data_IF_609605392046
#
_entry.id   IF_609605392046
#
_cell.length_a   1.000
_cell.length_b   1.000
_cell.length_c   1.000
_cell.angle_alpha   90.00
_cell.angle_beta   90.00
_cell.angle_gamma   90.00
#
_symmetry.space_group_name_H-M   'P 1'
#
loop_
_entity.id
_entity.type
_entity.pdbx_description
1 polymer ?
#
# COMPACT_ATOMS: atom_id res chain seq x y z
N UNK A 1 -19.94 40.09 8.56
CA UNK A 1 -19.71 38.80 7.56
C UNK A 1 -20.86 37.97 7.38
N UNK A 2 -21.37 37.97 6.54
CA UNK A 2 -22.41 36.95 5.66
C UNK A 2 -22.19 34.84 5.82
N UNK A 3 -22.84 34.67 7.13
CA UNK A 3 -23.01 33.54 7.62
C UNK A 3 -23.93 32.13 6.20
N UNK A 4 -23.50 32.66 4.94
CA UNK A 4 -23.47 31.65 4.42
C UNK A 4 -22.27 31.80 3.16
N UNK A 5 -21.57 32.21 3.51
CA UNK A 5 -20.11 32.78 3.11
C UNK A 5 -19.08 31.83 3.96
N UNK A 6 -19.64 31.45 4.72
CA UNK A 6 -18.66 31.13 6.17
C UNK A 6 -19.18 29.52 5.84
N UNK A 7 -20.20 29.45 5.78
CA UNK A 7 -20.67 27.89 5.64
C UNK A 7 -20.04 27.02 3.91
N UNK A 8 -20.09 28.39 3.38
CA UNK A 8 -19.70 27.56 1.92
C UNK A 8 -18.55 26.99 1.82
N UNK A 9 -17.77 28.23 2.77
CA UNK A 9 -16.23 27.93 2.99
C UNK A 9 -15.63 26.34 3.44
N UNK A 10 -16.27 26.56 4.66
CA UNK A 10 -16.18 25.22 5.54
C UNK A 10 -16.31 24.17 4.58
N UNK A 11 -17.11 23.94 3.75
CA UNK A 11 -17.81 22.53 2.79
C UNK A 11 -16.81 22.14 2.08
N UNK A 12 -16.32 23.80 1.50
CA UNK A 12 -15.08 23.63 0.09
C UNK A 12 -14.18 22.91 1.23
N UNK A 13 -13.57 23.29 2.19
CA UNK A 13 -12.17 22.88 2.62
C UNK A 13 -12.50 21.15 2.96
N UNK A 14 -13.87 21.10 3.49
CA UNK A 14 -14.11 19.81 3.91
C UNK A 14 -14.30 19.06 3.03
N UNK A 15 -14.59 19.13 1.46
CA UNK A 15 -14.36 18.48 0.59
C UNK A 15 -12.65 18.19 0.00
N UNK A 16 -11.90 19.20 0.00
CA UNK A 16 -10.46 19.73 -0.42
C UNK A 16 -9.89 18.68 0.44
N UNK A 17 -9.92 18.70 1.76
CA UNK A 17 -9.58 17.50 2.68
C UNK A 17 -10.00 15.92 2.41
N UNK A 18 -11.14 15.99 2.06
CA UNK A 18 -11.74 14.38 2.03
C UNK A 18 -10.85 13.32 0.77
N UNK A 19 -10.84 14.71 -0.23
CA UNK A 19 -10.73 14.20 -1.51
C UNK A 19 -8.88 14.12 -1.38
N UNK A 20 -8.57 15.24 -0.61
CA UNK A 20 -6.64 15.06 -0.66
C UNK A 20 -6.82 13.66 0.39
N UNK A 21 -7.14 13.47 1.45
CA UNK A 21 -7.05 12.02 2.12
C UNK A 21 -7.87 11.03 1.37
N UNK A 22 -8.34 10.93 0.61
CA UNK A 22 -8.93 9.95 -0.52
C UNK A 22 -7.77 9.20 -1.32
N UNK A 23 -7.15 10.55 -2.25
CA UNK A 23 -6.44 10.34 -2.64
C UNK A 23 -5.01 10.04 -2.46
N UNK A 24 -4.93 9.81 -1.37
CA UNK A 24 -3.24 9.33 -0.41
C UNK A 24 -3.81 8.48 -0.05
N UNK A 25 -5.13 7.91 -0.22
CA UNK A 25 -5.14 6.31 0.78
C UNK A 25 -5.00 5.20 -0.17
N UNK A 26 -5.18 5.87 -1.82
CA UNK A 26 -4.90 4.69 -2.73
C UNK A 26 -3.78 5.49 -4.19
N UNK A 27 -2.71 5.00 -4.08
CA UNK A 27 -1.82 5.60 -5.17
C UNK A 27 -2.11 4.56 -6.24
N UNK A 28 -3.13 5.89 -7.11
CA UNK A 28 -3.50 5.30 -8.35
C UNK A 28 -2.44 5.70 -9.60
N UNK A 29 -1.36 6.24 -8.90
CA UNK A 29 0.27 6.73 -9.40
C UNK A 29 1.19 5.39 -9.68
N UNK A 30 1.12 4.53 -10.55
CA UNK A 30 2.26 3.49 -10.35
C UNK A 30 3.91 4.24 -9.94
N UNK A 31 4.56 3.52 -9.50
CA UNK A 31 5.73 3.34 -8.65
C UNK A 31 6.60 3.65 -9.82
N UNK A 32 7.25 4.89 -9.95
CA UNK A 32 8.73 4.43 -11.10
C UNK A 32 10.15 4.05 -9.72
N UNK A 33 10.80 3.41 -10.15
CA UNK A 33 11.92 2.87 -9.84
C UNK A 33 12.88 3.04 -10.65
N UNK A 34 14.26 3.53 -10.21
CA UNK A 34 15.43 3.15 -10.69
C UNK A 34 15.83 1.56 -10.78
N UNK A 35 16.99 0.91 -11.63
CA UNK A 35 17.33 -0.60 -11.75
C UNK A 35 17.85 -0.47 -10.55
N UNK A 36 17.92 -1.39 -9.98
CA UNK A 36 19.07 -1.53 -8.90
C UNK A 36 18.49 -0.59 -7.29
N UNK A 37 17.41 -0.30 -7.65
CA UNK A 37 17.08 0.08 -6.33
C UNK A 37 15.86 -0.55 -5.84
N UNK A 38 15.51 -0.16 -4.23
CA UNK A 38 14.50 -1.62 -3.59
C UNK A 38 13.25 0.39 -3.17
N UNK A 39 12.64 -0.45 -4.10
CA UNK A 39 10.51 0.17 -3.83
C UNK A 39 10.19 -0.64 -2.40
N UNK A 40 9.64 -0.05 -1.89
CA UNK A 40 8.85 -0.38 -0.49
C UNK A 40 6.98 0.05 -0.42
N UNK A 41 6.27 -1.11 0.24
CA UNK A 41 4.87 -0.44 -0.09
C UNK A 41 4.35 -0.59 1.55
N UNK A 42 3.96 0.22 2.07
CA UNK A 42 3.44 0.09 3.68
C UNK A 42 1.74 -0.09 3.56
N UNK A 43 1.58 -1.15 4.12
CA UNK A 43 0.64 -1.76 4.09
C UNK A 43 -0.44 -1.91 5.67
N UNK A 44 -1.48 -1.36 5.37
CA UNK A 44 -2.44 -1.52 6.82
C UNK A 44 -2.53 -2.64 7.28
N UNK A 45 -2.07 -3.74 8.38
CA UNK A 45 -2.19 -4.84 8.90
C UNK A 45 -2.42 -5.04 10.10
N UNK A 46 -3.92 -5.67 10.63
CA UNK A 46 -3.62 -6.32 12.08
C UNK A 46 -3.85 -7.02 12.34
N UNK A 47 -2.29 -7.76 12.67
CA UNK A 47 -1.96 -9.26 12.53
C UNK A 47 -2.67 -9.82 14.44
N UNK A 48 -3.13 -9.13 14.98
CA UNK A 48 -4.11 -10.06 16.39
C UNK A 48 -5.29 -10.59 15.78
N UNK A 49 -5.92 -10.51 14.76
CA UNK A 49 -6.87 -10.55 13.79
C UNK A 49 -6.49 -12.11 13.46
N UNK A 50 -5.08 -12.60 13.19
CA UNK A 50 -4.82 -13.61 12.33
C UNK A 50 -4.75 -13.45 10.57
N UNK A 51 -4.86 -12.14 10.17
CA UNK A 51 -5.14 -11.70 8.46
C UNK A 51 -3.16 -11.58 8.43
N UNK A 52 -2.78 -11.69 7.76
CA UNK A 52 -1.35 -10.93 7.07
C UNK A 52 -1.86 -11.05 5.37
N UNK A 53 -0.70 -9.80 5.04
CA UNK A 53 -0.28 -9.68 3.71
C UNK A 53 0.46 -10.73 3.06
N UNK A 54 -0.30 -11.66 1.74
CA UNK A 54 0.54 -12.38 1.18
C UNK A 54 0.80 -11.86 -0.39
N UNK A 55 1.60 -12.73 -1.30
CA UNK A 55 1.70 -12.41 -2.65
C UNK A 55 0.13 -13.22 -3.22
N UNK A 56 -0.05 -12.45 -3.51
CA UNK A 56 -1.55 -12.95 -4.86
C UNK A 56 -0.99 -13.68 -5.62
N UNK A 57 -0.51 -13.71 -6.42
CA UNK A 57 0.64 -13.91 -7.57
C UNK A 57 1.69 -14.29 -7.25
N UNK A 58 2.36 -15.36 -8.18
CA UNK A 58 3.91 -14.95 -8.17
C UNK A 58 4.38 -13.74 -8.80
N UNK A 59 5.74 -13.30 -8.21
CA UNK A 59 6.03 -12.60 -8.66
C UNK A 59 7.03 -12.68 -10.23
N UNK A 60 6.85 -11.92 -11.16
CA UNK A 60 8.33 -11.43 -12.15
C UNK A 60 9.58 -11.25 -11.77
N UNK A 61 9.95 -11.99 -12.02
CA UNK A 61 11.45 -12.61 -11.19
C UNK A 61 12.49 -11.75 -11.88
N UNK A 62 11.58 -11.92 -13.81
CA UNK A 62 12.93 -10.71 -14.33
C UNK A 62 12.61 -9.19 -14.15
N UNK A 63 11.90 -8.86 -13.58
CA UNK A 63 11.42 -7.19 -12.79
C UNK A 63 11.83 -6.86 -11.43
N UNK A 64 11.46 -8.03 -10.51
CA UNK A 64 11.52 -7.80 -9.60
C UNK A 64 11.60 -8.65 -8.55
N UNK A 65 11.94 -8.55 -7.40
CA UNK A 65 12.53 -9.55 -6.36
C UNK A 65 12.19 -8.99 -4.34
N UNK A 66 11.56 -10.28 -4.14
CA UNK A 66 10.97 -9.94 -2.91
C UNK A 66 12.40 -9.69 -1.73
N UNK A 67 12.88 -8.56 -1.70
CA UNK A 67 13.91 -7.92 -0.23
C UNK A 67 13.49 -8.87 1.03
N UNK A 68 12.32 -7.88 0.90
CA UNK A 68 11.87 -8.13 2.82
C UNK A 68 10.24 -8.12 3.10
N UNK A 69 9.77 -8.65 3.91
CA UNK A 69 8.33 -8.05 4.56
C UNK A 69 8.08 -8.05 5.66
N UNK A 70 7.82 -7.10 6.55
CA UNK A 70 8.02 -6.67 7.81
C UNK A 70 6.85 -6.24 8.65
N UNK A 71 6.10 -6.73 9.74
CA UNK A 71 5.51 -6.32 10.44
C UNK A 71 5.55 -5.51 11.50
N UNK A 72 5.62 -4.14 11.86
CA UNK A 72 5.63 -2.90 12.28
C UNK A 72 4.55 -3.03 13.56
N UNK A 73 5.05 -3.27 14.80
CA UNK A 73 4.13 -2.96 15.60
C UNK A 73 3.62 -1.52 15.78
N UNK A 74 2.38 -0.72 16.20
CA UNK A 74 1.92 0.73 16.43
C UNK A 74 2.93 1.04 17.65
N UNK A 75 3.76 2.31 17.48
CA UNK A 75 3.87 3.33 19.02
C UNK A 75 2.70 3.64 19.61
N UNK A 76 2.21 2.39 20.41
CA UNK A 76 0.79 3.57 20.69
C UNK A 76 0.73 2.79 22.21
N UNK A 77 1.40 2.08 22.78
CA UNK A 77 1.62 1.15 23.86
C UNK A 77 0.12 0.24 23.98
N UNK A 78 -1.13 0.11 22.71
CA UNK A 78 -2.10 -0.41 23.08
C UNK A 78 -2.53 -1.78 22.40
N UNK A 79 -2.25 -2.86 23.18
CA UNK A 79 -2.70 -4.70 22.54
C UNK A 79 -4.44 -3.70 21.58
N UNK A 80 -4.02 -4.70 20.35
CA UNK A 80 -5.26 -4.90 19.35
C UNK A 80 -5.60 -3.58 18.73
N UNK A 81 -4.60 -2.62 18.38
CA UNK A 81 -4.07 -1.51 17.54
C UNK A 81 -3.52 -2.15 16.23
N UNK A 82 -4.00 -1.84 14.94
CA UNK A 82 -3.43 -3.07 13.65
C UNK A 82 -2.26 -2.36 13.19
N UNK A 83 -1.15 -2.56 13.30
CA UNK A 83 0.21 -2.38 12.63
C UNK A 83 0.37 -1.81 11.08
N UNK A 84 1.29 -2.43 10.30
CA UNK A 84 1.48 -1.87 9.38
C UNK A 84 2.73 -3.12 8.85
N UNK A 85 2.57 -3.88 7.84
CA UNK A 85 2.93 -4.50 7.02
C UNK A 85 3.93 -3.86 5.89
N UNK A 86 5.10 -3.43 6.10
CA UNK A 86 6.08 -2.84 5.11
C UNK A 86 7.07 -3.96 4.21
N UNK A 87 6.41 -4.04 2.36
CA UNK A 87 6.96 -4.87 1.62
C UNK A 87 7.90 -4.04 0.75
N UNK A 88 9.31 -4.94 0.61
CA UNK A 88 10.56 -4.28 -0.18
C UNK A 88 10.71 -5.05 -1.11
N UNK A 89 10.59 -4.93 -2.37
CA UNK A 89 11.24 -5.19 -3.73
C UNK A 89 12.52 -4.25 -4.09
N UNK A 90 13.39 -5.37 -5.17
CA UNK A 90 14.50 -5.04 -5.38
C UNK A 90 14.31 -5.03 -6.99
N UNK A 91 14.37 -3.49 -7.85
CA UNK A 91 14.03 -3.58 -9.25
C UNK A 91 14.96 -4.17 -9.93
N UNK A 92 15.13 -5.16 -10.80
CA UNK A 92 16.25 -5.80 -11.63
C UNK A 92 16.38 -5.41 -13.01
N UNK A 93 15.50 -4.88 -13.78
CA UNK A 93 15.24 -4.92 -15.38
C UNK A 93 14.40 -3.57 -15.79
N UNK A 94 14.86 -2.92 -16.52
CA UNK A 94 14.05 -1.38 -17.19
C UNK A 94 12.89 -2.33 -17.60
N UNK A 95 11.67 -1.61 -17.42
CA UNK A 95 10.14 -2.29 -18.13
C UNK A 95 9.19 -1.78 -17.63
N UNK A 96 8.23 -2.64 -17.19
CA UNK A 96 7.14 -2.27 -16.10
C UNK A 96 6.47 -3.78 -15.61
N UNK A 97 6.33 -4.00 -14.22
CA UNK A 97 5.45 -4.98 -13.96
C UNK A 97 4.13 -4.53 -12.91
N UNK A 98 3.83 -5.66 -12.28
CA UNK A 98 2.91 -5.52 -11.28
C UNK A 98 2.88 -6.01 -10.50
N UNK A 99 2.67 -5.70 -8.79
CA UNK A 99 3.25 -7.05 -7.93
C UNK A 99 1.37 -6.79 -7.16
N UNK A 100 0.81 -8.13 -7.02
CA UNK A 100 -0.51 -8.51 -6.34
C UNK A 100 -0.02 -9.00 -5.04
N UNK A 101 -1.01 -8.19 -3.91
CA UNK A 101 -0.96 -9.09 -2.58
C UNK A 101 -1.90 -8.95 -2.34
N UNK A 102 -2.83 -9.66 -1.57
CA UNK A 102 -3.94 -10.15 -0.88
C UNK A 102 -3.78 -10.21 0.59
N UNK A 103 -4.67 -9.67 1.47
CA UNK A 103 -4.83 -10.01 2.97
C UNK A 103 -5.64 -10.96 3.58
N UNK A 104 -4.84 -11.90 3.92
CA UNK A 104 -5.81 -13.19 4.10
C UNK A 104 -5.87 -13.98 5.55
N UNK A 105 -6.28 -14.89 6.02
CA UNK A 105 -5.59 -15.88 7.14
C UNK A 105 -5.37 -17.12 6.81
N UNK A 106 -3.84 -17.21 6.22
CA UNK A 106 -3.45 -18.69 5.79
C UNK A 106 -4.19 -19.80 5.96
N UNK A 107 -4.85 -20.08 7.12
CA UNK A 107 -5.91 -21.20 7.74
C UNK A 107 -7.15 -21.11 6.95
N UNK A 108 -7.53 -20.29 6.32
CA UNK A 108 -9.10 -20.17 5.77
C UNK A 108 -8.68 -20.37 4.04
N UNK A 109 -9.32 -20.99 3.86
CA UNK A 109 -8.74 -22.07 2.43
C UNK A 109 -9.65 -21.53 1.27
N UNK A 110 -10.96 -21.03 1.56
CA UNK A 110 -12.10 -21.31 0.62
C UNK A 110 -13.03 -19.81 1.23
N UNK A 111 -11.92 -18.81 1.90
CA UNK A 111 -12.40 -17.37 1.85
C UNK A 111 -11.60 -16.76 1.01
N UNK A 112 -12.84 -15.90 0.64
CA UNK A 112 -11.86 -14.58 -0.36
C UNK A 112 -10.97 -13.46 0.52
N UNK A 113 -9.56 -13.18 -0.27
CA UNK A 113 -9.20 -12.08 0.69
C UNK A 113 -10.09 -11.00 1.02
N UNK A 114 -10.09 -10.24 2.27
CA UNK A 114 -10.50 -9.16 3.09
C UNK A 114 -10.18 -7.88 2.42
N UNK A 115 -8.70 -7.82 1.98
CA UNK A 115 -8.50 -6.82 0.94
C UNK A 115 -7.61 -7.57 -0.64
N UNK A 116 -7.73 -6.55 -1.61
CA UNK A 116 -5.95 -6.74 -2.35
C UNK A 116 -5.90 -5.43 -2.69
N UNK A 117 -4.60 -5.59 -3.46
CA UNK A 117 -3.39 -4.53 -3.16
C UNK A 117 -3.15 -4.65 -4.76
N UNK A 118 -2.79 -3.63 -5.59
CA UNK A 118 -2.21 -4.30 -7.04
C UNK A 118 -1.06 -2.44 -7.28
N UNK A 119 0.11 -2.79 -7.16
CA UNK A 119 0.66 -2.02 -7.56
C UNK A 119 1.64 -2.07 -8.94
N UNK A 120 1.32 -1.16 -9.19
CA UNK A 120 2.23 -0.60 -10.74
C UNK A 120 3.53 -0.25 -10.93
N UNK A 121 4.41 -1.02 -10.96
CA UNK A 121 5.78 -0.32 -10.83
C UNK A 121 6.94 -0.24 -12.21
N UNK A 122 7.22 1.06 -12.48
CA UNK A 122 7.69 1.53 -13.69
C UNK A 122 9.27 0.98 -13.19
N UNK A 123 10.31 0.57 -14.37
CA UNK A 123 11.56 0.54 -13.77
C UNK A 123 12.19 1.20 -14.91
N UNK A 124 13.00 1.94 -14.40
CA UNK A 124 13.84 3.38 -15.56
C UNK A 124 15.15 2.64 -15.16
N UNK A 125 16.18 3.34 -16.30
CA UNK A 125 17.41 3.04 -15.91
C UNK A 125 18.09 4.32 -15.26
N UNK A 126 19.06 3.87 -14.34
CA UNK A 126 20.13 4.31 -13.23
C UNK A 126 20.91 5.85 -15.04
N UNK A 127 20.36 6.88 -14.16
CA UNK A 127 21.29 7.70 -15.41
C UNK A 127 23.02 7.69 -14.89
#
# INVERSE_FOLDING_TARGET
MNKILVAALVLVVLIFGVAWVLNNRFPAKGQIVRIGENISFSLDSNATTGYQWQLARPLDNNFVELVSSVYLVPNTGRVGTGGTEIWTFKALKVGRTKIYLKYVRPWEKDEPPAETRVFDVKIIKRT
#
